data_IF_316079445576
#
_entry.id   IF_316079445576
#
_cell.length_a   1.000
_cell.length_b   1.000
_cell.length_c   1.000
_cell.angle_alpha   90.00
_cell.angle_beta   90.00
_cell.angle_gamma   90.00
#
_symmetry.space_group_name_H-M   'P 1'
#
loop_
_entity.id
_entity.type
_entity.pdbx_description
1 polymer ?
#
# COMPACT_ATOMS: atom_id res chain seq x y z
N UNK A 1 12.84 11.06 -26.97
CA UNK A 1 14.54 10.76 -25.74
C UNK A 1 13.71 10.45 -24.15
N UNK A 2 13.69 9.72 -24.07
CA UNK A 2 13.68 9.11 -22.24
C UNK A 2 15.10 9.75 -21.66
N UNK A 3 14.22 10.56 -20.81
CA UNK A 3 15.42 11.15 -19.85
C UNK A 3 15.38 10.42 -18.88
N UNK A 4 16.61 9.31 -18.72
CA UNK A 4 17.18 8.87 -17.43
C UNK A 4 17.35 9.88 -16.33
N UNK A 5 16.70 9.28 -15.26
CA UNK A 5 16.56 10.07 -14.01
C UNK A 5 18.26 9.83 -13.47
N UNK A 6 19.07 10.75 -13.04
CA UNK A 6 20.14 10.24 -12.70
C UNK A 6 20.09 9.62 -11.19
N UNK A 7 19.04 9.81 -10.35
CA UNK A 7 19.07 8.94 -9.33
C UNK A 7 18.28 7.67 -9.46
N UNK A 8 19.07 7.42 -8.34
CA UNK A 8 18.43 5.50 -8.54
C UNK A 8 16.98 5.59 -7.83
N UNK A 9 16.30 5.99 -8.48
CA UNK A 9 14.63 5.73 -7.25
C UNK A 9 14.12 4.46 -6.49
N UNK A 10 15.00 3.31 -7.17
CA UNK A 10 15.04 2.01 -6.85
C UNK A 10 16.09 1.47 -5.55
N UNK A 11 15.42 2.20 -4.42
CA UNK A 11 15.92 1.60 -3.04
C UNK A 11 15.82 0.57 -2.28
N UNK A 12 16.93 -0.23 -2.52
CA UNK A 12 16.48 -1.48 -2.15
C UNK A 12 16.22 -1.73 -0.32
N UNK A 13 15.28 -2.79 0.12
CA UNK A 13 15.93 -2.98 1.13
C UNK A 13 16.82 -3.05 2.00
N UNK A 14 17.53 -2.93 3.07
CA UNK A 14 17.06 -2.20 4.29
C UNK A 14 16.65 -0.95 3.94
N UNK A 15 15.24 -0.29 3.58
CA UNK A 15 14.98 1.22 3.93
C UNK A 15 15.28 1.90 4.83
N UNK A 16 16.09 2.55 5.21
CA UNK A 16 17.33 2.61 6.53
C UNK A 16 16.43 3.41 7.25
N UNK A 17 16.57 2.81 8.80
CA UNK A 17 15.29 3.12 9.92
C UNK A 17 15.09 4.22 9.87
N UNK A 18 13.82 4.13 9.16
CA UNK A 18 12.42 5.25 9.08
C UNK A 18 11.88 5.20 10.29
N UNK A 19 10.63 6.35 10.57
CA UNK A 19 9.82 5.74 11.55
C UNK A 19 8.56 5.91 10.91
N UNK A 20 8.32 6.65 9.77
CA UNK A 20 6.84 6.41 9.15
C UNK A 20 7.19 5.98 7.49
N UNK A 21 6.39 5.19 6.45
CA UNK A 21 6.39 5.12 5.40
C UNK A 21 4.87 5.55 4.82
N UNK A 22 5.02 6.49 3.87
CA UNK A 22 3.44 6.52 2.82
C UNK A 22 4.04 5.76 1.76
N UNK A 23 2.36 5.19 1.63
CA UNK A 23 2.77 4.25 0.20
C UNK A 23 1.38 4.37 -0.54
N UNK A 24 1.56 5.19 -1.77
CA UNK A 24 0.82 5.52 -3.02
C UNK A 24 0.90 4.38 -4.28
N UNK A 25 -0.34 3.73 -3.86
CA UNK A 25 -0.19 2.85 -5.27
C UNK A 25 -1.98 2.40 -5.59
N UNK A 26 -1.70 2.34 -7.15
CA UNK A 26 -2.88 2.78 -8.19
C UNK A 26 -2.63 1.32 -8.76
N UNK A 27 -4.24 0.44 -8.61
CA UNK A 27 -3.84 -1.15 -9.75
C UNK A 27 -3.40 -1.91 -9.43
N UNK A 28 -2.64 -2.42 -10.88
CA UNK A 28 -1.75 -4.08 -9.85
C UNK A 28 -0.27 -3.57 -9.88
N UNK A 29 0.37 -1.94 -9.20
CA UNK A 29 1.22 -1.83 -8.79
C UNK A 29 1.39 -1.97 -6.75
N UNK A 30 0.46 -3.35 -6.83
CA UNK A 30 0.38 -3.42 -5.31
C UNK A 30 1.59 -4.46 -5.33
N UNK A 31 1.86 -5.55 -6.14
CA UNK A 31 2.20 -6.09 -6.46
C UNK A 31 4.16 -5.73 -5.59
N UNK A 32 4.74 -5.03 -6.49
CA UNK A 32 6.21 -4.83 -5.25
C UNK A 32 6.07 -3.99 -3.82
N UNK A 33 4.74 -3.75 -3.75
CA UNK A 33 4.22 -2.94 -2.78
C UNK A 33 3.90 -4.29 -1.15
N UNK A 34 3.27 -5.28 -1.61
CA UNK A 34 3.11 -6.34 -0.86
C UNK A 34 4.75 -7.10 -0.34
N UNK A 35 5.54 -6.96 -1.52
CA UNK A 35 6.77 -7.59 -1.29
C UNK A 35 7.21 -6.56 -0.29
N UNK A 36 7.48 -5.83 -0.38
CA UNK A 36 7.71 -4.39 0.34
C UNK A 36 7.40 -4.50 1.99
N UNK A 37 6.22 -4.65 1.78
CA UNK A 37 5.11 -4.91 3.44
C UNK A 37 5.65 -6.10 4.31
N UNK A 38 5.76 -7.11 3.14
CA UNK A 38 6.34 -8.69 3.97
C UNK A 38 7.24 -8.26 4.58
N UNK A 39 8.52 -7.36 3.73
CA UNK A 39 9.88 -7.66 4.44
C UNK A 39 9.74 -6.54 6.12
N UNK A 40 9.07 -5.02 6.00
CA UNK A 40 8.49 -4.77 7.13
C UNK A 40 8.38 -4.95 8.26
N UNK A 41 6.92 -5.65 8.01
CA UNK A 41 6.41 -6.32 9.31
C UNK A 41 6.66 -7.79 9.69
N UNK A 42 7.56 -8.58 8.78
CA UNK A 42 8.00 -9.67 9.01
C UNK A 42 9.06 -9.42 9.85
N UNK A 43 9.61 -8.13 10.43
CA UNK A 43 11.20 -7.74 11.27
C UNK A 43 9.96 -7.25 12.77
N UNK A 44 10.28 -8.02 13.06
CA UNK A 44 9.97 -7.33 15.21
C UNK A 44 10.80 -6.30 15.26
N UNK A 45 11.95 -5.77 14.99
CA UNK A 45 12.70 -5.20 15.16
C UNK A 45 12.27 -4.06 14.53
N UNK A 46 11.86 -4.36 13.48
CA UNK A 46 10.74 -2.51 12.97
C UNK A 46 9.67 -2.08 13.45
N UNK A 47 9.91 -0.84 14.42
CA UNK A 47 8.27 -0.61 14.52
C UNK A 47 7.92 0.81 13.87
N UNK A 48 8.31 0.66 12.28
CA UNK A 48 7.74 1.41 11.65
C UNK A 48 6.12 2.06 11.57
N UNK A 49 5.74 2.79 11.26
CA UNK A 49 4.03 3.24 10.21
C UNK A 49 4.45 3.59 9.34
N UNK A 50 3.37 2.74 8.71
CA UNK A 50 2.91 2.12 7.12
C UNK A 50 1.88 3.03 6.98
N UNK A 51 1.60 3.57 6.21
CA UNK A 51 -0.10 4.38 6.20
C UNK A 51 0.07 3.90 4.05
N UNK A 52 -0.90 3.22 3.65
CA UNK A 52 -0.89 2.97 2.11
C UNK A 52 -2.13 3.30 2.00
N UNK A 53 -1.88 3.93 0.40
CA UNK A 53 -3.04 5.00 0.20
C UNK A 53 -3.32 3.80 -1.45
N UNK A 54 -4.44 2.71 -1.43
CA UNK A 54 -4.60 2.08 -2.38
C UNK A 54 -6.04 3.03 -3.08
N UNK A 55 -5.68 3.01 -4.42
CA UNK A 55 -6.36 3.30 -5.62
C UNK A 55 -6.83 2.40 -6.84
N UNK A 56 -7.98 2.15 -6.61
CA UNK A 56 -8.72 1.70 -7.76
C UNK A 56 -9.76 1.71 -7.99
N UNK A 57 -10.89 1.21 -9.52
CA UNK A 57 -11.68 1.86 -9.55
C UNK A 57 -13.04 1.23 -9.64
N UNK A 58 -13.01 0.01 -8.97
CA UNK A 58 -13.58 -0.68 -8.60
C UNK A 58 -13.70 -1.37 -7.36
N UNK A 59 -14.94 -1.48 -6.28
CA UNK A 59 -14.07 -2.59 -5.24
C UNK A 59 -13.68 -4.46 -5.53
N UNK A 60 -14.29 -4.46 -6.91
CA UNK A 60 -14.04 -5.76 -7.45
C UNK A 60 -12.81 -5.45 -7.85
N UNK A 61 -11.69 -4.56 -8.17
CA UNK A 61 -10.27 -4.04 -8.98
C UNK A 61 -9.47 -4.56 -7.57
N UNK A 62 -9.98 -4.61 -6.25
CA UNK A 62 -9.09 -4.49 -5.41
C UNK A 62 -8.33 -5.87 -4.98
N UNK A 63 -6.91 -5.89 -6.05
CA UNK A 63 -5.84 -7.04 -5.54
C UNK A 63 -5.53 -7.28 -4.03
N UNK A 64 -5.16 -8.40 -3.53
CA UNK A 64 -5.08 -8.69 -2.62
C UNK A 64 -5.51 -8.28 -1.40
N UNK A 65 -6.99 -8.00 -1.53
CA UNK A 65 -7.73 -7.34 0.04
C UNK A 65 -7.59 -8.35 0.63
N UNK A 66 -7.60 -9.38 0.40
CA UNK A 66 -7.83 -9.84 2.53
C UNK A 66 -6.36 -10.17 3.01
N UNK A 67 -5.24 -10.37 2.28
CA UNK A 67 -4.14 -9.96 2.84
C UNK A 67 -3.75 -9.05 3.19
N UNK A 68 -4.00 -7.79 3.29
CA UNK A 68 -3.94 -6.22 3.58
C UNK A 68 -4.80 -6.55 4.70
N UNK A 69 -5.87 -6.68 4.56
CA UNK A 69 -7.10 -6.85 5.50
C UNK A 69 -6.57 -7.41 7.05
N UNK A 70 -6.00 -8.99 6.60
CA UNK A 70 -5.06 -9.62 7.44
C UNK A 70 -4.06 -8.86 8.31
N UNK A 71 -3.41 -8.19 7.09
CA UNK A 71 -2.08 -7.07 8.17
C UNK A 71 -2.58 -5.91 8.94
N UNK A 72 -3.94 -5.43 8.73
CA UNK A 72 -4.25 -4.36 9.58
C UNK A 72 -4.92 -5.02 10.47
N UNK A 73 -5.49 -6.12 10.89
CA UNK A 73 -5.63 -6.84 11.88
C UNK A 73 -4.31 -7.54 12.85
N UNK A 74 -3.07 -8.14 12.33
CA UNK A 74 -2.45 -8.59 12.96
C UNK A 74 -1.53 -7.80 13.19
N UNK A 75 -1.52 -6.58 12.69
CA UNK A 75 -0.32 -5.48 12.89
C UNK A 75 -0.77 -3.49 12.80
N UNK A 76 -1.86 -4.00 13.21
CA UNK A 76 -2.96 -2.76 13.35
C UNK A 76 -2.00 -1.13 13.92
N UNK A 77 -1.01 -1.19 14.30
CA UNK A 77 -0.50 -0.54 14.99
C UNK A 77 0.62 -0.18 14.22
N UNK A 78 1.30 -0.62 13.48
CA UNK A 78 2.10 -0.55 12.44
C UNK A 78 1.85 0.00 11.07
N UNK A 79 0.72 -1.08 10.64
CA UNK A 79 0.21 -0.43 9.16
C UNK A 79 -1.29 0.00 9.35
N UNK A 80 -1.86 0.37 8.31
CA UNK A 80 -2.84 1.10 7.66
C UNK A 80 -3.34 1.14 6.88
N UNK A 81 -4.49 0.67 5.55
CA UNK A 81 -4.99 0.70 4.41
C UNK A 81 -5.98 1.61 4.36
N UNK A 82 -5.85 2.65 3.58
CA UNK A 82 -6.83 3.66 3.28
C UNK A 82 -7.70 2.91 1.47
N UNK A 83 -8.43 2.64 1.40
CA UNK A 83 -8.91 2.06 0.22
C UNK A 83 -9.67 3.14 -0.47
N UNK A 84 -9.28 3.95 -1.90
CA UNK A 84 -10.00 5.04 -2.76
C UNK A 84 -10.49 4.18 -3.96
N UNK A 85 -11.50 4.45 -4.40
CA UNK A 85 -12.39 4.20 -5.13
C UNK A 85 -13.19 5.37 -6.76
N UNK A 86 -12.27 5.14 -7.79
CA UNK A 86 -12.68 6.66 -8.58
C UNK A 86 -13.84 6.12 -9.59
N UNK A 87 -14.23 5.09 -9.43
CA UNK A 87 -15.21 4.48 -10.73
C UNK A 87 -16.43 3.96 -10.58
N UNK A 88 -16.31 3.68 -8.99
CA UNK A 88 -17.32 2.81 -7.89
C UNK A 88 -18.69 2.86 -8.38
N UNK A 89 -19.57 2.52 -8.42
CA UNK A 89 -21.24 2.99 -8.26
C UNK A 89 -21.43 3.81 -6.83
N UNK A 90 -22.44 4.90 -7.02
CA UNK A 90 -23.13 5.48 -6.26
C UNK A 90 -23.53 4.20 -5.16
N UNK A 91 -24.94 3.60 -6.20
CA UNK A 91 -25.38 2.11 -5.30
C UNK A 91 -24.99 1.19 -5.01
N UNK A 92 -23.44 0.98 -4.72
CA UNK A 92 -22.76 0.20 -4.08
C UNK A 92 -22.41 0.15 -2.82
N UNK A 93 -22.28 -1.01 -1.91
CA UNK A 93 -22.24 -0.74 -0.89
C UNK A 93 -21.16 -0.38 0.07
N UNK A 94 -20.22 0.71 -0.86
CA UNK A 94 -18.40 1.23 -0.72
C UNK A 94 -19.06 2.41 0.34
N UNK A 95 -18.09 1.96 1.31
CA UNK A 95 -18.46 3.10 2.41
C UNK A 95 -16.87 3.50 2.78
N UNK A 96 -15.93 3.41 1.58
CA UNK A 96 -14.87 3.55 1.76
C UNK A 96 -14.31 5.13 0.81
N UNK A 97 -13.33 5.31 1.08
CA UNK A 97 -13.12 7.32 0.15
C UNK A 97 -13.17 6.51 -1.16
N UNK A 98 -14.19 7.92 -2.15
CA UNK A 98 -14.17 7.31 -3.16
C UNK A 98 -13.52 8.89 -3.72
N UNK A 99 -12.70 8.77 -5.31
CA UNK A 99 -11.87 9.75 -5.78
C UNK A 99 -11.18 9.75 -6.61
#
# INVERSE_FOLDING_TARGET
EFKQIPINVKIQYPFGKKKYYGMLVGGTGITPMVQALHALLGNEKDTSQINMLLGNQTEDDILCDKVLKSWTLTHGEQFDVTHVLSSEPEDSTWTGERG
#
